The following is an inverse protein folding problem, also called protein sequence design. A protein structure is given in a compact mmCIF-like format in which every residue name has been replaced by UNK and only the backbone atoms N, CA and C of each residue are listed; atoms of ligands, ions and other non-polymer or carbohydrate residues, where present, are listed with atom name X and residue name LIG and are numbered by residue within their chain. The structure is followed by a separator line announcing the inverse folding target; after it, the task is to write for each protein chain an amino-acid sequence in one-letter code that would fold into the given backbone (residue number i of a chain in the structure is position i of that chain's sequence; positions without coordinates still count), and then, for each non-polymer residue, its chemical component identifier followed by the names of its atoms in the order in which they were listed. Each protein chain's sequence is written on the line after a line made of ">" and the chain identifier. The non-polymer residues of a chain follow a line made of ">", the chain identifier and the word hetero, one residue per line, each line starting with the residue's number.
data_IF_029599304042
#
_entry.id   IF_029599304042
#
_cell.length_a   1.000
_cell.length_b   1.000
_cell.length_c   1.000
_cell.angle_alpha   90.00
_cell.angle_beta   90.00
_cell.angle_gamma   90.00
#
_symmetry.space_group_name_H-M   'P 1'
#
loop_
_entity.id
_entity.type
_entity.pdbx_description
1 polymer ?
#
# COMPACT_ATOMS: atom_id res chain seq x y z
N UNK A 1 23.76 -23.31 -43.22
CA UNK A 1 22.66 -22.58 -43.33
C UNK A 1 21.72 -23.18 -41.74
N UNK A 2 21.20 -23.99 -41.88
CA UNK A 2 20.11 -24.22 -40.98
C UNK A 2 20.66 -24.62 -39.58
N UNK A 3 21.91 -25.10 -39.40
CA UNK A 3 22.65 -25.44 -38.04
C UNK A 3 22.70 -24.07 -37.28
N UNK A 4 22.93 -23.26 -37.79
CA UNK A 4 23.62 -21.33 -37.28
C UNK A 4 21.66 -20.99 -36.80
N UNK A 5 20.93 -21.10 -37.61
CA UNK A 5 19.46 -20.73 -37.12
C UNK A 5 18.86 -21.41 -36.10
N UNK A 6 18.94 -22.75 -36.01
CA UNK A 6 18.92 -23.46 -34.89
C UNK A 6 19.32 -22.93 -33.47
N UNK A 7 20.47 -22.74 -33.52
CA UNK A 7 21.82 -21.99 -32.49
C UNK A 7 21.10 -20.94 -32.56
N UNK A 8 20.97 -20.01 -32.74
CA UNK A 8 20.42 -18.69 -32.82
C UNK A 8 18.55 -18.91 -31.96
N UNK A 9 17.74 -19.48 -32.64
CA UNK A 9 16.50 -19.81 -31.80
C UNK A 9 16.24 -20.62 -30.48
N UNK A 10 17.71 -21.42 -30.10
CA UNK A 10 17.59 -21.92 -28.86
C UNK A 10 18.43 -20.92 -28.05
N UNK A 11 19.51 -20.32 -28.53
CA UNK A 11 19.90 -18.82 -27.63
C UNK A 11 19.30 -18.56 -27.42
N UNK A 12 18.34 -17.98 -28.39
CA UNK A 12 17.05 -16.57 -28.08
C UNK A 12 16.17 -16.75 -27.12
N UNK A 13 15.52 -18.55 -27.22
CA UNK A 13 14.79 -18.67 -25.99
C UNK A 13 15.48 -18.74 -24.97
N UNK A 14 16.95 -19.32 -24.81
CA UNK A 14 17.41 -19.14 -23.44
C UNK A 14 17.33 -17.67 -22.44
N UNK A 15 17.73 -16.86 -23.68
CA UNK A 15 17.72 -15.45 -22.91
C UNK A 15 16.71 -14.86 -22.81
N UNK A 16 15.49 -15.04 -23.69
CA UNK A 16 14.27 -14.44 -22.82
C UNK A 16 13.91 -15.04 -22.08
N UNK A 17 14.13 -16.33 -21.73
CA UNK A 17 13.89 -16.95 -20.36
C UNK A 17 14.21 -16.86 -19.27
N UNK A 18 15.65 -16.71 -19.34
CA UNK A 18 16.63 -16.60 -18.06
C UNK A 18 17.00 -15.04 -18.10
N UNK A 19 16.88 -13.89 -18.38
CA UNK A 19 17.08 -12.20 -18.39
C UNK A 19 16.04 -11.78 -17.15
N UNK A 20 14.73 -11.85 -17.52
CA UNK A 20 13.62 -11.77 -16.71
C UNK A 20 13.60 -12.31 -15.60
N UNK A 21 13.90 -13.56 -15.39
CA UNK A 21 14.06 -14.59 -14.29
C UNK A 21 15.36 -14.07 -13.14
N UNK A 22 16.61 -13.08 -13.94
CA UNK A 22 17.61 -12.86 -13.41
C UNK A 22 16.94 -11.60 -12.81
N UNK A 23 16.32 -10.59 -13.54
CA UNK A 23 15.62 -9.52 -13.10
C UNK A 23 14.92 -9.49 -12.23
N UNK A 24 14.16 -10.31 -11.64
CA UNK A 24 13.00 -10.77 -11.00
C UNK A 24 13.62 -11.17 -9.75
N UNK A 25 14.52 -11.95 -9.62
CA UNK A 25 15.16 -12.61 -8.61
C UNK A 25 16.22 -11.30 -8.05
N UNK A 26 16.76 -10.26 -8.32
CA UNK A 26 17.87 -9.48 -7.95
C UNK A 26 16.96 -8.24 -7.58
N UNK A 27 16.18 -7.78 -8.43
CA UNK A 27 15.60 -6.11 -8.44
C UNK A 27 14.09 -6.58 -7.82
N UNK A 28 13.26 -7.74 -7.68
CA UNK A 28 12.49 -7.40 -6.77
C UNK A 28 12.23 -8.98 -5.76
N UNK A 29 12.87 -9.74 -5.81
CA UNK A 29 13.17 -10.97 -4.27
C UNK A 29 14.44 -10.25 -3.35
N UNK A 30 15.17 -10.15 -3.99
CA UNK A 30 16.25 -9.68 -2.89
C UNK A 30 15.81 -8.67 -1.94
N UNK A 31 15.47 -7.29 -3.09
CA UNK A 31 14.80 -6.33 -2.04
C UNK A 31 13.52 -6.64 -1.33
N UNK A 32 12.29 -7.94 -1.49
CA UNK A 32 11.27 -7.73 -1.12
C UNK A 32 11.66 -7.84 0.68
N UNK A 33 12.92 -8.99 0.74
CA UNK A 33 12.93 -9.49 1.42
C UNK A 33 14.06 -8.67 2.48
N UNK A 34 14.62 -7.60 1.81
CA UNK A 34 15.50 -6.74 2.98
C UNK A 34 14.51 -5.21 3.23
N UNK A 35 13.46 -5.51 2.27
CA UNK A 35 12.98 -3.76 2.38
C UNK A 35 11.98 -3.40 3.67
N UNK A 36 11.11 -4.36 4.41
CA UNK A 36 10.84 -4.44 5.70
C UNK A 36 11.44 -4.55 6.47
N UNK A 37 12.86 -5.03 7.02
CA UNK A 37 13.83 -4.53 8.13
C UNK A 37 14.35 -3.45 7.89
N UNK A 38 14.56 -2.78 6.64
CA UNK A 38 14.89 -1.49 6.10
C UNK A 38 14.08 -0.66 6.68
N UNK A 39 12.66 -0.56 6.44
CA UNK A 39 11.67 0.58 6.93
C UNK A 39 11.64 0.48 7.90
N UNK A 40 11.43 -0.22 8.62
CA UNK A 40 11.50 -0.67 10.32
C UNK A 40 12.83 -0.07 10.99
N UNK A 41 13.91 -0.26 10.60
CA UNK A 41 15.45 0.75 11.18
C UNK A 41 15.06 1.97 10.33
N UNK A 42 14.60 2.71 9.31
CA UNK A 42 14.68 3.89 8.73
C UNK A 42 13.31 4.87 9.49
N UNK A 43 12.37 4.39 9.76
CA UNK A 43 11.82 4.56 10.52
C UNK A 43 11.37 4.62 12.20
N UNK A 44 12.72 3.96 12.01
CA UNK A 44 12.75 3.96 13.87
C UNK A 44 11.94 3.85 15.04
N UNK A 45 11.10 2.53 14.04
CA UNK A 45 9.88 2.06 15.29
C UNK A 45 10.35 1.36 16.23
N UNK A 46 11.92 0.88 16.45
CA UNK A 46 11.65 0.10 17.24
C UNK A 46 12.98 1.23 18.50
N UNK A 47 12.86 2.52 18.63
CA UNK A 47 13.84 3.21 19.04
C UNK A 47 12.91 3.94 20.35
N UNK A 48 13.46 4.28 21.49
CA UNK A 48 12.80 5.25 22.77
C UNK A 48 12.24 6.31 22.38
N UNK A 49 12.61 6.72 21.15
CA UNK A 49 11.62 8.35 20.52
C UNK A 49 10.64 7.42 19.25
N UNK A 50 10.26 6.02 19.11
CA UNK A 50 9.54 5.97 18.33
C UNK A 50 8.11 6.55 18.19
N UNK A 51 7.47 6.68 19.22
CA UNK A 51 6.27 7.09 19.75
C UNK A 51 6.36 8.67 18.96
N UNK A 52 7.18 9.55 19.20
CA UNK A 52 7.25 10.95 18.56
C UNK A 52 7.17 10.96 17.39
N UNK A 53 8.01 10.06 16.86
CA UNK A 53 8.32 9.76 15.32
C UNK A 53 7.29 9.49 14.40
N UNK A 54 6.55 8.36 15.41
CA UNK A 54 5.29 7.76 15.22
C UNK A 54 3.94 8.78 14.80
N UNK A 55 3.67 9.61 15.57
CA UNK A 55 3.41 10.85 15.64
C UNK A 55 3.41 11.78 14.59
N UNK A 56 4.77 11.73 14.54
CA UNK A 56 5.16 12.88 13.08
C UNK A 56 4.73 11.99 11.72
N UNK A 57 5.31 10.78 11.34
CA UNK A 57 4.68 10.12 10.28
C UNK A 57 3.55 9.72 9.97
N UNK A 58 2.48 9.46 10.84
CA UNK A 58 1.05 9.21 11.31
C UNK A 58 0.58 10.97 11.15
N UNK A 59 0.92 11.70 11.33
CA UNK A 59 0.27 13.04 11.34
C UNK A 59 -0.41 13.40 9.51
N UNK A 60 -1.75 13.18 10.15
CA UNK A 60 -2.30 13.67 8.51
C UNK A 60 -1.91 14.71 7.83
N UNK A 61 -2.08 14.27 6.33
CA UNK A 61 -1.52 15.62 5.18
C UNK A 61 -2.73 16.34 5.76
N UNK A 62 -2.66 17.56 5.22
CA UNK A 62 -3.65 18.63 5.70
C UNK A 62 -5.18 18.51 4.71
N UNK A 63 -4.77 17.92 3.57
CA UNK A 63 -5.95 17.25 2.89
C UNK A 63 -6.56 16.45 3.09
N UNK A 64 -6.45 15.37 4.38
CA UNK A 64 -7.17 14.39 5.01
C UNK A 64 -8.32 14.83 6.17
N UNK A 65 -7.84 15.72 6.68
CA UNK A 65 -8.04 16.26 8.19
C UNK A 65 -9.88 16.73 7.52
N UNK A 66 -9.76 17.72 6.56
CA UNK A 66 -11.18 18.47 6.21
C UNK A 66 -12.13 16.85 5.82
N UNK A 67 -11.85 15.97 5.14
CA UNK A 67 -12.15 14.63 4.58
C UNK A 67 -13.39 13.65 5.77
N UNK A 68 -12.53 13.78 6.65
CA UNK A 68 -12.73 12.95 7.78
C UNK A 68 -14.23 13.70 8.96
N UNK A 69 -14.00 15.37 8.57
CA UNK A 69 -14.70 15.99 9.64
C UNK A 69 -16.36 16.36 8.45
N UNK A 70 -16.19 15.87 7.32
CA UNK A 70 -16.83 15.78 6.55
C UNK A 70 -17.56 14.44 6.46
N UNK A 71 -17.20 13.45 7.08
CA UNK A 71 -17.67 12.00 7.29
C UNK A 71 -18.16 11.92 8.00
N UNK A 72 -17.32 12.94 9.56
CA UNK A 72 -18.32 12.54 10.57
C UNK A 72 -19.24 13.79 11.33
N UNK A 73 -19.37 14.49 10.19
CA UNK A 73 -20.75 15.27 9.99
C UNK A 73 -21.55 14.91 9.43
N UNK A 74 -21.67 14.21 8.23
CA UNK A 74 -22.93 13.36 7.56
C UNK A 74 -23.11 12.30 8.49
N UNK A 75 -22.70 11.56 9.17
CA UNK A 75 -22.50 10.30 9.72
C UNK A 75 -24.05 10.94 10.69
N UNK A 76 -23.17 11.96 11.84
CA UNK A 76 -23.98 12.81 12.97
C UNK A 76 -25.51 13.77 12.32
N UNK A 77 -25.06 13.66 11.13
CA UNK A 77 -26.87 14.29 10.02
C UNK A 77 -27.83 13.06 9.66
N UNK A 78 -27.05 11.74 9.59
CA UNK A 78 -28.26 10.73 8.96
C UNK A 78 -28.51 9.89 10.23
N UNK A 79 -27.61 9.75 11.05
CA UNK A 79 -27.90 9.49 12.44
C UNK A 79 -29.12 10.63 12.85
N UNK A 80 -29.30 11.29 13.27
CA UNK A 80 -30.03 12.26 13.92
C UNK A 80 -31.40 12.71 13.31
N UNK A 81 -31.55 12.25 11.67
CA UNK A 81 -32.20 11.82 10.82
C UNK A 81 -33.35 10.52 10.73
N UNK A 82 -31.98 9.50 11.64
CA UNK A 82 -33.00 8.27 11.67
C UNK A 82 -33.46 8.18 13.03
N UNK A 83 -33.66 9.05 14.23
CA UNK A 83 -33.94 9.49 15.28
C UNK A 83 -35.09 10.02 15.18
N UNK A 84 -35.13 11.17 14.37
CA UNK A 84 -36.51 11.79 14.20
C UNK A 84 -37.54 10.87 13.54
N UNK A 85 -37.10 10.04 12.35
CA UNK A 85 -37.71 8.98 11.99
C UNK A 85 -38.46 7.94 12.93
N UNK A 86 -37.61 7.40 14.08
CA UNK A 86 -38.01 6.88 14.71
C UNK A 86 -39.40 7.42 15.46
N UNK A 87 -39.16 8.42 16.07
CA UNK A 87 -39.88 9.32 16.84
C UNK A 87 -41.62 9.96 15.93
N UNK A 88 -41.40 9.75 14.81
CA UNK A 88 -42.59 10.05 13.91
C UNK A 88 -43.35 8.97 13.44
N UNK A 89 -42.73 7.87 13.82
CA UNK A 89 -43.16 6.55 13.42
C UNK A 89 -44.33 6.03 15.04
N UNK A 90 -43.28 6.29 16.12
CA UNK A 90 -44.34 6.17 17.80
C UNK A 90 -45.43 7.43 17.62
N UNK A 91 -45.39 7.82 17.18
CA UNK A 91 -46.73 8.87 16.77
C UNK A 91 -48.09 8.41 15.81
N UNK A 92 -48.02 7.60 15.04
CA UNK A 92 -48.95 7.34 14.19
C UNK A 92 -49.36 5.71 14.48
#
# INVERSE_FOLDING_TARGET
>A
MFQIRGYFQVAYKHIIDTVPQMVDFIFLKAPGDDLMPFLISKLALRTEYSNVRCAMNLAEGPLLVPREKKVESKEREVGGGLDGVAELWDLV
#
